data_IF_609607612373
#
_entry.id   IF_609607612373
#
_cell.length_a   1.000
_cell.length_b   1.000
_cell.length_c   1.000
_cell.angle_alpha   90.00
_cell.angle_beta   90.00
_cell.angle_gamma   90.00
#
_symmetry.space_group_name_H-M   'P 1'
#
loop_
_entity.id
_entity.type
_entity.pdbx_description
1 polymer ?
#
# COMPACT_ATOMS: atom_id res chain seq x y z
N UNK A 1 7.09 -31.57 14.66
CA UNK A 1 8.37 -30.34 14.30
C UNK A 1 7.41 -28.95 15.21
N UNK A 2 8.50 -28.71 15.71
CA UNK A 2 8.28 -27.58 16.71
C UNK A 2 8.75 -26.56 15.97
N UNK A 3 8.49 -25.77 14.80
CA UNK A 3 8.62 -24.67 14.25
C UNK A 3 8.59 -23.37 15.24
N UNK A 4 10.03 -22.85 15.25
CA UNK A 4 9.52 -21.37 16.44
C UNK A 4 9.36 -20.33 15.32
N UNK A 5 8.62 -20.36 14.12
CA UNK A 5 7.82 -19.34 13.64
C UNK A 5 6.26 -19.75 13.49
N UNK A 6 6.28 -18.45 13.38
CA UNK A 6 4.12 -18.06 13.73
C UNK A 6 4.13 -16.70 12.27
N UNK A 7 3.50 -17.54 11.70
CA UNK A 7 3.10 -16.46 10.27
C UNK A 7 1.66 -15.54 11.31
N UNK A 8 1.49 -14.19 10.31
CA UNK A 8 0.00 -13.39 10.50
C UNK A 8 0.06 -12.59 10.04
N UNK A 9 -1.22 -12.03 9.60
CA UNK A 9 -1.42 -10.65 9.44
C UNK A 9 -1.28 -9.72 10.77
N UNK A 10 -0.30 -8.46 10.72
CA UNK A 10 -0.47 -7.43 11.79
C UNK A 10 -1.36 -6.12 11.51
N UNK A 11 -1.45 -6.01 9.64
CA UNK A 11 -2.22 -4.74 9.63
C UNK A 11 -3.03 -5.13 8.49
N UNK A 12 -4.29 -4.73 7.99
CA UNK A 12 -4.58 -4.62 7.23
C UNK A 12 -5.83 -3.64 6.62
N UNK A 13 -5.59 -3.20 5.98
CA UNK A 13 -6.86 -2.05 5.42
C UNK A 13 -7.42 -1.93 3.98
N UNK A 14 -8.72 -1.93 3.89
CA UNK A 14 -9.38 -2.15 2.84
C UNK A 14 -10.43 -1.64 2.56
N UNK A 15 -10.37 -0.70 1.29
CA UNK A 15 -11.36 -0.19 0.73
C UNK A 15 -12.85 -0.50 0.51
N UNK A 16 -13.56 -0.05 1.08
CA UNK A 16 -15.08 -0.18 0.14
C UNK A 16 -16.01 0.61 -0.41
N UNK A 17 -16.92 0.37 -1.45
CA UNK A 17 -17.95 1.36 -1.66
C UNK A 17 -19.25 1.26 -0.69
N UNK A 18 -19.23 2.39 0.14
CA UNK A 18 -20.83 2.39 0.44
C UNK A 18 -21.68 2.81 -0.13
N UNK A 19 -23.16 2.05 -0.44
CA UNK A 19 -24.67 2.41 -1.20
C UNK A 19 -24.95 3.71 -0.58
N UNK A 20 -24.68 4.27 0.29
CA UNK A 20 -25.87 5.41 0.66
C UNK A 20 -24.84 6.36 1.07
N UNK A 21 -25.10 7.44 0.49
CA UNK A 21 -24.47 8.73 1.08
C UNK A 21 -24.53 9.00 2.73
N UNK A 22 -23.89 8.51 3.63
CA UNK A 22 -24.54 8.04 4.67
C UNK A 22 -23.38 9.89 5.81
N UNK A 23 -24.56 10.61 5.74
CA UNK A 23 -24.39 12.19 6.51
C UNK A 23 -23.84 11.95 8.01
N UNK A 24 -24.02 10.87 8.61
CA UNK A 24 -24.46 10.68 10.15
C UNK A 24 -24.42 9.12 10.31
N UNK A 25 -23.41 9.04 10.16
CA UNK A 25 -22.70 7.47 10.82
C UNK A 25 -23.11 7.30 12.17
N UNK A 26 -23.43 7.70 12.96
CA UNK A 26 -23.47 7.73 14.40
C UNK A 26 -25.25 7.30 14.72
N UNK A 27 -25.69 7.88 14.09
CA UNK A 27 -27.27 7.60 14.05
C UNK A 27 -28.25 6.57 13.34
N UNK A 28 -27.43 6.47 12.16
CA UNK A 28 -28.31 5.31 11.50
C UNK A 28 -27.93 3.93 11.91
N UNK A 29 -26.64 4.01 12.48
CA UNK A 29 -26.07 2.30 12.73
C UNK A 29 -26.15 1.76 14.51
N UNK A 30 -26.92 2.83 15.57
CA UNK A 30 -26.97 3.03 16.48
C UNK A 30 -27.93 1.25 16.85
N UNK A 31 -27.39 0.37 17.73
CA UNK A 31 -28.63 -0.44 18.05
C UNK A 31 -27.96 -1.83 17.09
N UNK A 32 -27.37 -2.23 16.20
CA UNK A 32 -26.57 -3.21 15.03
C UNK A 32 -25.32 -4.16 15.97
N UNK A 33 -25.32 -3.77 17.05
CA UNK A 33 -24.26 -4.57 17.72
C UNK A 33 -22.74 -4.62 17.60
N UNK A 34 -22.43 -3.00 17.15
CA UNK A 34 -21.55 -1.72 17.65
C UNK A 34 -22.39 -0.64 18.12
N UNK A 35 -20.88 0.04 18.71
CA UNK A 35 -20.93 1.34 19.54
C UNK A 35 -20.28 2.07 18.45
N UNK A 36 -20.78 3.11 17.83
CA UNK A 36 -19.93 3.89 16.50
C UNK A 36 -19.45 5.25 17.27
N UNK A 37 -18.36 4.91 17.68
CA UNK A 37 -17.55 6.68 18.07
C UNK A 37 -17.26 8.04 16.80
N UNK A 38 -17.87 8.88 16.79
CA UNK A 38 -16.97 9.75 15.55
C UNK A 38 -15.90 10.42 16.57
N UNK A 39 -14.75 10.65 16.05
CA UNK A 39 -13.84 11.89 15.82
C UNK A 39 -13.99 12.69 15.88
N UNK A 40 -13.99 13.89 16.36
CA UNK A 40 -13.67 15.42 15.95
C UNK A 40 -12.48 15.93 15.54
N UNK A 41 -11.57 15.21 15.09
CA UNK A 41 -10.58 15.51 13.99
C UNK A 41 -10.99 14.79 12.81
N UNK A 42 -9.97 15.36 11.46
CA UNK A 42 -9.91 14.87 10.32
C UNK A 42 -8.39 14.26 9.84
N UNK A 43 -8.72 12.63 9.01
CA UNK A 43 -7.20 13.01 8.81
C UNK A 43 -6.79 13.81 7.08
N UNK A 44 -6.01 13.29 6.68
CA UNK A 44 -5.09 14.39 5.50
C UNK A 44 -6.02 13.66 4.19
N UNK A 45 -6.93 12.51 3.92
CA UNK A 45 -7.69 12.57 2.88
C UNK A 45 -8.85 11.88 3.31
N UNK A 46 -9.76 11.97 4.58
CA UNK A 46 -10.88 12.25 4.78
C UNK A 46 -11.82 12.80 6.04
N UNK A 47 -12.43 13.33 5.51
CA UNK A 47 -13.35 14.43 6.59
C UNK A 47 -13.75 13.19 7.76
N UNK A 48 -14.29 12.00 8.03
CA UNK A 48 -15.38 11.47 8.96
C UNK A 48 -14.18 10.42 9.18
N UNK A 49 -14.19 10.14 10.35
CA UNK A 49 -13.41 9.14 11.25
C UNK A 49 -14.16 8.44 11.91
N UNK A 50 -14.84 6.95 12.39
CA UNK A 50 -15.97 6.56 13.01
C UNK A 50 -15.24 5.77 13.86
N UNK A 51 -14.98 5.40 14.98
CA UNK A 51 -14.22 4.23 15.27
C UNK A 51 -15.44 3.30 15.61
N UNK A 52 -15.47 1.92 16.03
CA UNK A 52 -16.34 1.14 15.60
C UNK A 52 -15.70 0.06 17.40
N UNK A 53 -16.97 0.07 18.27
CA UNK A 53 -16.42 -0.68 19.12
C UNK A 53 -17.78 -2.42 19.57
N UNK A 54 -17.08 -3.26 20.14
CA UNK A 54 -17.90 -3.95 20.90
C UNK A 54 -17.79 -4.05 22.56
N UNK A 55 -18.55 -3.30 22.91
CA UNK A 55 -17.96 -3.46 24.73
C UNK A 55 -17.15 -2.35 24.75
N UNK A 56 -15.72 -2.43 25.15
CA UNK A 56 -14.97 -1.79 25.36
C UNK A 56 -13.83 -1.71 24.31
N UNK A 57 -13.98 -3.04 23.48
CA UNK A 57 -13.21 -3.32 22.36
C UNK A 57 -13.05 -2.56 21.37
N UNK A 58 -12.38 -1.58 20.84
CA UNK A 58 -11.90 -1.02 19.71
C UNK A 58 -11.95 -1.85 18.46
N UNK A 59 -12.65 -2.36 17.54
CA UNK A 59 -12.70 -3.47 16.28
C UNK A 59 -12.59 -2.77 15.05
N UNK A 60 -12.58 -1.87 14.84
CA UNK A 60 -12.69 -1.13 14.02
C UNK A 60 -12.27 0.41 13.68
N UNK A 61 -11.49 1.04 12.82
CA UNK A 61 -11.24 2.53 12.36
C UNK A 61 -12.11 2.86 11.13
N UNK A 62 -12.96 3.37 10.81
CA UNK A 62 -13.77 3.45 9.66
C UNK A 62 -13.39 5.18 8.95
N UNK A 63 -12.45 5.29 8.01
CA UNK A 63 -12.97 6.24 7.12
C UNK A 63 -13.38 6.70 6.17
N UNK A 64 -14.18 7.83 6.04
CA UNK A 64 -15.50 8.32 4.87
C UNK A 64 -15.09 9.20 4.89
N UNK A 65 -16.27 10.05 4.00
CA UNK A 65 -16.33 11.14 3.03
C UNK A 65 -14.65 12.22 2.93
N UNK A 66 -14.05 11.44 1.67
CA UNK A 66 -12.70 11.68 1.07
C UNK A 66 -13.06 13.16 0.54
N UNK A 67 -11.73 13.87 1.23
CA UNK A 67 -11.77 15.47 0.60
C UNK A 67 -11.24 15.72 -0.77
N UNK A 68 -10.88 14.63 -1.23
CA UNK A 68 -10.39 14.92 -2.23
C UNK A 68 -11.63 14.07 -3.75
N UNK A 69 -11.84 15.27 -4.79
CA UNK A 69 -12.66 14.69 -5.52
C UNK A 69 -12.27 13.85 -6.61
N UNK A 70 -10.72 13.28 -6.31
CA UNK A 70 -10.45 12.08 -7.31
C UNK A 70 -10.66 11.07 -6.42
N UNK A 71 -11.05 10.95 -5.05
CA UNK A 71 -11.61 9.54 -4.57
C UNK A 71 -13.08 9.29 -4.88
N UNK A 72 -13.57 8.67 -5.24
CA UNK A 72 -15.12 8.23 -4.96
C UNK A 72 -15.96 8.45 -4.21
N UNK A 73 -16.55 9.05 -3.65
CA UNK A 73 -17.75 9.84 -2.61
C UNK A 73 -18.06 9.06 -1.55
N UNK A 74 -18.40 7.83 -2.48
CA UNK A 74 -19.06 6.74 -1.26
C UNK A 74 -18.02 6.21 -0.71
N UNK A 75 -16.49 5.80 -1.44
CA UNK A 75 -14.96 5.69 -0.87
C UNK A 75 -14.76 5.22 0.94
N UNK A 76 -15.11 4.45 1.19
CA UNK A 76 -15.05 4.22 2.83
C UNK A 76 -13.81 3.39 2.62
N UNK A 77 -12.86 4.05 3.40
CA UNK A 77 -11.80 2.76 4.57
C UNK A 77 -12.08 2.20 5.79
N UNK A 78 -11.78 0.50 5.32
CA UNK A 78 -11.79 0.26 6.87
C UNK A 78 -10.50 -0.49 7.52
N UNK A 79 -10.19 0.20 8.72
CA UNK A 79 -8.68 -0.22 9.11
C UNK A 79 -9.39 -1.47 10.31
N UNK A 80 -8.44 -2.92 10.21
CA UNK A 80 -9.30 -3.20 11.22
C UNK A 80 -8.10 -3.28 12.34
N UNK A 81 -8.86 -3.42 13.56
CA UNK A 81 -7.54 -3.49 14.77
C UNK A 81 -6.91 -4.73 15.01
N UNK A 82 -5.82 -4.08 15.36
CA UNK A 82 -4.50 -5.48 15.06
C UNK A 82 -4.94 -6.36 16.31
N UNK A 83 -5.54 -6.34 16.97
CA UNK A 83 -6.07 -7.41 18.58
C UNK A 83 -6.70 -8.85 17.96
N UNK A 84 -7.47 -8.36 16.91
CA UNK A 84 -8.50 -9.20 16.39
C UNK A 84 -7.69 -10.21 15.17
N UNK A 85 -6.44 -10.07 14.64
CA UNK A 85 -6.05 -10.79 14.21
C UNK A 85 -5.31 -12.28 14.99
N UNK A 86 -4.55 -11.79 16.14
CA UNK A 86 -4.07 -12.70 17.46
C UNK A 86 -5.45 -13.51 18.02
N UNK A 87 -6.79 -12.98 18.28
CA UNK A 87 -7.98 -13.30 18.55
C UNK A 87 -8.59 -14.37 17.66
N UNK A 88 -8.18 -14.20 16.57
CA UNK A 88 -8.67 -14.90 15.27
C UNK A 88 -10.62 -14.65 14.59
N UNK A 89 -10.43 -13.68 15.53
CA UNK A 89 -12.24 -13.34 15.06
C UNK A 89 -12.38 -12.55 13.84
N UNK A 90 -11.18 -11.43 13.49
CA UNK A 90 -11.60 -10.33 12.40
C UNK A 90 -12.34 -10.58 10.88
N UNK A 91 -12.50 -12.06 10.92
CA UNK A 91 -12.80 -12.24 9.44
C UNK A 91 -14.51 -12.12 9.73
N UNK A 92 -14.99 -12.92 10.66
CA UNK A 92 -16.29 -13.10 11.19
C UNK A 92 -17.06 -11.47 11.22
N UNK A 93 -16.23 -10.70 12.58
CA UNK A 93 -15.97 -8.98 12.51
C UNK A 93 -16.58 -8.24 11.55
N UNK A 94 -15.55 -8.68 10.67
CA UNK A 94 -15.34 -8.05 9.05
C UNK A 94 -16.52 -7.58 8.43
N UNK A 95 -17.14 -9.53 7.96
CA UNK A 95 -18.49 -9.94 7.91
C UNK A 95 -19.65 -9.44 8.29
N UNK A 96 -19.79 -9.67 9.19
CA UNK A 96 -20.68 -8.68 10.43
C UNK A 96 -21.08 -6.99 9.61
N UNK A 97 -19.45 -6.40 9.80
CA UNK A 97 -19.95 -5.32 10.09
C UNK A 97 -20.15 -4.49 8.23
N UNK A 98 -19.21 -5.62 7.14
CA UNK A 98 -19.84 -5.66 5.79
C UNK A 98 -21.65 -5.35 5.88
N UNK A 99 -21.99 -6.37 6.19
CA UNK A 99 -23.47 -6.89 6.27
C UNK A 99 -23.51 -5.40 7.12
N UNK A 100 -23.92 -5.15 8.16
CA UNK A 100 -24.28 -3.63 9.09
C UNK A 100 -24.37 -2.70 8.16
N UNK A 101 -23.60 -2.16 7.60
CA UNK A 101 -22.95 -0.90 6.69
C UNK A 101 -23.68 -1.05 5.20
N UNK A 102 -23.17 -2.47 4.82
CA UNK A 102 -23.73 -2.77 3.14
C UNK A 102 -22.51 -2.18 2.58
N UNK A 103 -21.11 -3.12 2.74
CA UNK A 103 -20.39 -2.40 2.66
C UNK A 103 -20.16 -3.56 1.54
N UNK A 104 -19.44 -2.80 -0.29
CA UNK A 104 -19.36 -3.71 -1.19
C UNK A 104 -17.53 -3.52 -0.64
N UNK A 105 -16.90 -4.58 -1.26
CA UNK A 105 -16.15 -4.65 -1.37
C UNK A 105 -15.01 -4.41 -2.70
N UNK A 106 -13.90 -3.49 -2.72
CA UNK A 106 -13.23 -2.51 -3.79
C UNK A 106 -11.76 -3.22 -3.82
N UNK A 107 -11.11 -2.62 -3.31
CA UNK A 107 -9.41 -3.54 -2.70
C UNK A 107 -8.59 -3.75 -1.58
N UNK A 108 -8.00 -4.20 -0.96
CA UNK A 108 -7.41 -3.97 -0.31
C UNK A 108 -6.32 -2.48 -0.66
N UNK A 109 -6.17 -2.24 0.57
CA UNK A 109 -5.01 -0.22 0.53
C UNK A 109 -4.06 -0.93 1.16
N UNK A 110 -4.01 -1.47 2.20
CA UNK A 110 -2.67 -2.09 2.81
C UNK A 110 -2.81 -3.39 3.55
N UNK A 111 -1.73 -4.11 3.02
CA UNK A 111 -1.70 -5.61 4.01
C UNK A 111 -0.21 -5.51 4.70
N UNK A 112 -0.03 -5.72 5.67
CA UNK A 112 1.07 -5.89 6.73
C UNK A 112 1.08 -7.24 6.81
N UNK A 113 2.02 -8.23 6.38
CA UNK A 113 2.03 -9.93 7.24
C UNK A 113 3.68 -9.99 7.76
N UNK A 114 3.40 -10.35 8.65
CA UNK A 114 4.62 -10.86 9.31
C UNK A 114 4.92 -12.29 9.83
N UNK A 115 6.32 -12.65 10.19
CA UNK A 115 6.76 -13.75 10.64
C UNK A 115 7.52 -13.80 11.74
N UNK A 116 6.80 -14.26 12.74
CA UNK A 116 7.42 -14.15 14.40
C UNK A 116 8.62 -15.32 14.04
N UNK A 117 9.93 -15.18 14.63
CA UNK A 117 11.17 -16.13 15.24
C UNK A 117 11.50 -15.87 16.64
N UNK A 118 10.97 -17.28 16.95
CA UNK A 118 11.22 -17.63 18.62
C UNK A 118 13.02 -17.58 18.58
N UNK A 119 13.66 -16.87 19.71
CA UNK A 119 15.57 -17.38 19.90
C UNK A 119 15.87 -16.77 18.00
N UNK A 120 15.51 -16.39 16.76
CA UNK A 120 16.09 -15.81 16.39
C UNK A 120 17.49 -14.40 16.83
N UNK A 121 18.59 -14.46 16.08
CA UNK A 121 19.73 -13.63 15.96
C UNK A 121 19.84 -13.14 14.66
N UNK A 122 19.62 -10.89 14.98
CA UNK A 122 19.43 -10.63 14.03
C UNK A 122 21.07 -10.24 13.39
N UNK A 123 22.13 -10.33 14.16
CA UNK A 123 23.42 -9.54 14.32
C UNK A 123 24.30 -10.34 13.22
N UNK A 124 24.21 -11.92 12.91
CA UNK A 124 24.75 -12.48 11.73
C UNK A 124 24.46 -11.43 10.36
N UNK A 125 22.83 -11.87 10.21
CA UNK A 125 22.31 -10.97 9.37
C UNK A 125 23.01 -9.43 8.58
N UNK A 126 22.65 -8.76 9.64
CA UNK A 126 23.44 -6.97 9.88
C UNK A 126 24.95 -7.31 9.54
N UNK A 127 25.61 -8.22 10.25
CA UNK A 127 27.66 -8.13 9.39
C UNK A 127 27.44 -8.33 8.58
N UNK A 128 26.92 -9.33 7.86
CA UNK A 128 27.13 -9.50 6.47
C UNK A 128 26.69 -8.88 5.87
N UNK A 129 25.59 -8.20 5.78
CA UNK A 129 24.72 -7.60 5.01
C UNK A 129 25.75 -6.38 5.11
N UNK A 130 26.02 -5.53 6.15
CA UNK A 130 26.98 -4.33 5.89
C UNK A 130 28.66 -4.70 5.32
N UNK A 131 29.28 -6.21 5.82
CA UNK A 131 30.37 -6.22 4.97
C UNK A 131 30.44 -6.34 3.55
N UNK A 132 29.08 -6.16 2.71
CA UNK A 132 28.69 -6.66 1.53
C UNK A 132 28.94 -8.05 1.12
N UNK A 133 29.01 -9.40 1.59
CA UNK A 133 29.01 -10.24 1.77
C UNK A 133 27.72 -10.72 1.36
N UNK A 134 26.65 -10.11 1.97
CA UNK A 134 25.29 -10.69 1.97
C UNK A 134 24.27 -9.15 0.90
N UNK A 135 23.80 -8.92 -0.36
CA UNK A 135 23.49 -7.54 -0.65
C UNK A 135 21.52 -8.13 -1.32
N UNK A 136 21.36 -7.52 -1.14
CA UNK A 136 20.08 -7.37 -1.82
C UNK A 136 19.30 -7.17 -3.27
N UNK A 137 18.88 -7.92 -3.88
CA UNK A 137 18.28 -8.02 -5.33
C UNK A 137 18.41 -6.80 -6.00
N UNK A 138 17.42 -5.79 -5.42
CA UNK A 138 16.99 -4.81 -5.76
C UNK A 138 17.30 -3.73 -4.65
N UNK A 139 18.11 -2.97 -4.52
CA UNK A 139 18.95 -2.53 -3.31
C UNK A 139 17.68 -1.15 -2.96
N UNK A 140 17.13 -0.74 -1.77
CA UNK A 140 16.42 0.02 -1.20
C UNK A 140 17.22 0.87 -0.03
N UNK A 141 16.78 1.67 0.18
CA UNK A 141 17.24 2.31 1.30
C UNK A 141 17.09 1.98 2.96
N UNK A 142 18.28 1.68 3.42
CA UNK A 142 18.34 0.60 4.91
C UNK A 142 18.54 1.85 6.10
N UNK A 143 17.73 1.83 6.94
CA UNK A 143 17.90 1.78 8.63
C UNK A 143 17.88 0.60 9.26
N UNK A 144 19.08 1.21 10.25
CA UNK A 144 19.40 -0.06 11.33
C UNK A 144 18.86 0.95 12.34
N UNK A 145 17.87 -0.12 13.85
CA UNK A 145 17.71 0.04 14.91
C UNK A 145 18.69 -0.25 16.27
N UNK A 146 19.25 -0.29 17.04
CA UNK A 146 20.06 0.05 18.15
C UNK A 146 19.69 0.68 18.96
N UNK A 147 20.08 -0.15 20.15
CA UNK A 147 20.73 0.75 21.97
C UNK A 147 22.05 1.03 21.50
N UNK A 148 22.65 1.40 22.85
CA UNK A 148 24.02 1.62 23.37
C UNK A 148 23.33 1.00 25.12
N UNK A 149 24.10 0.06 25.41
CA UNK A 149 23.97 -0.95 26.39
C UNK A 149 25.56 -0.77 26.78
N UNK A 150 26.22 -0.01 27.96
CA UNK A 150 27.06 -0.02 28.45
C UNK A 150 28.30 0.29 27.36
N UNK A 151 28.05 1.42 26.73
CA UNK A 151 29.02 1.90 25.78
C UNK A 151 29.42 0.77 24.48
N UNK A 152 28.10 -0.14 24.68
CA UNK A 152 28.33 -1.37 22.89
C UNK A 152 27.11 -1.96 22.67
N UNK A 153 27.17 -0.88 21.04
CA UNK A 153 25.99 -1.05 20.11
C UNK A 153 25.21 -2.56 20.43
N UNK A 154 24.05 -2.55 20.85
CA UNK A 154 23.44 -3.69 20.41
C UNK A 154 22.08 -3.59 19.46
N UNK A 155 22.03 -4.22 18.38
CA UNK A 155 21.31 -4.30 17.19
C UNK A 155 20.26 -4.96 17.57
N UNK A 156 19.09 -3.96 17.18
CA UNK A 156 17.63 -4.29 17.20
C UNK A 156 17.08 -4.87 16.40
N UNK A 157 17.23 -4.27 15.35
CA UNK A 157 16.67 -4.71 13.51
C UNK A 157 17.22 -3.62 12.53
N UNK A 158 16.68 -4.46 11.22
CA UNK A 158 17.05 -3.69 10.28
C UNK A 158 15.54 -3.31 9.34
N UNK A 159 15.47 -2.14 8.73
CA UNK A 159 14.66 -1.87 8.02
C UNK A 159 14.98 -1.31 6.46
N UNK A 160 14.63 -1.97 5.38
CA UNK A 160 14.47 -1.91 4.20
C UNK A 160 13.41 -1.10 3.19
N UNK A 161 13.48 -0.14 2.70
CA UNK A 161 12.49 0.95 1.81
C UNK A 161 12.15 2.01 2.99
N UNK A 162 11.90 3.02 2.08
CA UNK A 162 11.46 4.28 2.62
C UNK A 162 9.89 4.53 2.72
N UNK A 163 9.21 5.27 3.32
CA UNK A 163 7.50 5.55 3.98
C UNK A 163 6.94 5.66 2.70
N UNK A 164 7.67 6.10 1.70
CA UNK A 164 6.59 6.53 0.40
C UNK A 164 6.76 5.22 -0.81
N UNK A 165 7.74 3.96 -0.13
CA UNK A 165 8.10 2.77 -0.66
C UNK A 165 6.50 2.04 -0.96
N UNK A 166 6.03 1.51 -2.03
CA UNK A 166 4.97 0.36 -2.32
C UNK A 166 5.18 -0.84 -1.19
N UNK A 167 6.26 -1.09 -1.06
CA UNK A 167 6.59 -2.25 0.05
C UNK A 167 7.95 -1.99 0.76
N UNK A 168 7.70 -1.80 2.15
CA UNK A 168 9.19 -2.08 3.28
C UNK A 168 8.63 -3.23 3.57
N UNK A 169 10.25 -3.84 3.97
CA UNK A 169 10.52 -4.60 5.16
C UNK A 169 11.55 -4.65 6.16
N UNK A 170 11.40 -5.35 7.43
CA UNK A 170 11.90 -4.79 8.43
C UNK A 170 12.04 -6.40 9.03
N UNK A 171 12.99 -6.26 9.65
CA UNK A 171 13.58 -7.34 10.91
C UNK A 171 13.98 -6.43 12.32
N UNK A 172 13.11 -6.50 13.24
CA UNK A 172 13.24 -6.12 14.54
C UNK A 172 13.02 -7.00 16.03
N UNK A 173 13.08 -6.59 17.32
CA UNK A 173 13.19 -7.22 18.30
C UNK A 173 11.93 -7.00 18.80
N UNK A 174 10.46 -7.33 18.22
CA UNK A 174 8.98 -7.87 18.56
C UNK A 174 8.82 -7.73 20.24
N UNK A 175 9.58 -8.68 21.07
CA UNK A 175 9.60 -8.12 22.19
C UNK A 175 9.50 -7.06 22.84
N UNK A 176 11.03 -6.54 22.31
CA UNK A 176 11.44 -5.36 22.91
C UNK A 176 10.70 -3.82 22.46
N UNK A 177 9.99 -4.24 21.09
CA UNK A 177 9.04 -2.97 20.78
C UNK A 177 7.81 -3.28 22.02
N UNK A 178 6.98 -4.66 22.09
CA UNK A 178 6.21 -5.00 22.88
C UNK A 178 6.30 -4.15 24.62
N UNK A 179 7.49 -4.32 25.19
CA UNK A 179 7.67 -3.89 26.01
C UNK A 179 7.99 -2.71 26.71
N UNK A 180 8.47 -2.12 25.71
CA UNK A 180 9.11 -0.82 25.72
C UNK A 180 8.38 0.25 24.71
N UNK A 181 7.63 0.18 24.24
CA UNK A 181 6.90 0.91 23.11
C UNK A 181 5.41 0.93 23.24
N UNK A 182 4.51 -0.59 22.37
CA UNK A 182 3.08 -0.81 22.09
C UNK A 182 2.41 -1.45 23.56
N UNK A 183 3.03 -1.89 24.15
CA UNK A 183 2.59 -2.73 25.50
C UNK A 183 1.62 -3.49 25.22
N UNK A 184 1.63 -4.34 23.89
CA UNK A 184 0.81 -5.40 23.13
C UNK A 184 1.17 -6.48 23.72
N UNK A 185 0.85 -6.77 25.16
CA UNK A 185 0.92 -7.92 25.56
C UNK A 185 0.09 -9.11 25.19
N UNK A 186 -0.92 -8.56 24.45
CA UNK A 186 -1.89 -10.26 23.94
C UNK A 186 -1.35 -10.75 22.99
N UNK A 187 0.22 -10.35 22.07
CA UNK A 187 0.55 -10.99 21.08
C UNK A 187 1.63 -11.50 21.86
N UNK A 188 1.91 -11.57 22.95
CA UNK A 188 3.40 -12.40 23.81
C UNK A 188 2.00 -13.78 24.60
N UNK A 189 1.11 -13.60 24.54
CA UNK A 189 0.00 -14.00 25.22
C UNK A 189 -0.06 -15.36 23.85
N UNK A 190 -0.23 -14.80 22.69
CA UNK A 190 -0.79 -15.70 21.82
C UNK A 190 0.66 -16.67 21.12
N UNK A 191 1.65 -15.66 21.43
CA UNK A 191 2.98 -16.74 21.57
C UNK A 191 3.15 -18.03 21.85
N UNK A 192 2.77 -17.69 23.23
CA UNK A 192 2.96 -18.24 24.17
C UNK A 192 1.43 -20.04 24.32
N UNK A 193 0.67 -19.42 23.54
CA UNK A 193 0.00 -20.25 23.42
C UNK A 193 -0.19 -21.28 21.89
N UNK A 194 0.37 -20.96 21.24
CA UNK A 194 0.91 -20.94 20.00
C UNK A 194 2.14 -21.99 19.97
N UNK A 195 3.50 -21.51 21.08
CA UNK A 195 4.30 -22.17 20.93
C UNK A 195 3.81 -23.44 22.46
N UNK A 196 2.95 -23.13 23.11
CA UNK A 196 2.83 -24.00 23.81
C UNK A 196 3.88 -24.30 25.19
N UNK A 197 4.48 -23.09 25.07
CA UNK A 197 5.49 -22.34 26.15
C UNK A 197 5.46 -21.09 26.87
N UNK A 198 6.10 -21.00 27.58
CA UNK A 198 6.30 -19.47 28.52
C UNK A 198 7.51 -19.05 27.27
N UNK A 199 7.18 -17.68 26.86
CA UNK A 199 8.51 -16.64 25.96
C UNK A 199 9.22 -16.20 26.80
N UNK A 200 10.34 -16.60 26.80
CA UNK A 200 11.81 -15.97 27.59
C UNK A 200 12.64 -16.00 26.91
N UNK A 201 12.70 -15.78 25.45
CA UNK A 201 13.99 -15.50 24.37
C UNK A 201 12.91 -14.38 23.51
N UNK A 202 14.15 -13.73 23.50
CA UNK A 202 13.91 -12.80 21.94
C UNK A 202 12.69 -13.33 21.20
N UNK A 203 12.08 -12.33 20.18
CA UNK A 203 11.14 -12.95 19.31
C UNK A 203 11.79 -12.22 18.35
N UNK A 204 12.13 -12.00 17.31
CA UNK A 204 12.09 -10.86 16.15
C UNK A 204 11.06 -11.33 15.29
N UNK A 205 10.47 -10.13 15.15
CA UNK A 205 9.41 -10.25 13.44
C UNK A 205 10.02 -9.36 12.39
N UNK A 206 10.03 -10.63 11.24
CA UNK A 206 10.09 -10.15 10.00
C UNK A 206 8.46 -9.76 9.44
N UNK A 207 8.53 -8.45 8.88
CA UNK A 207 7.68 -7.46 8.62
C UNK A 207 7.28 -7.41 7.48
N UNK A 208 6.77 -7.54 6.48
CA UNK A 208 6.37 -7.08 5.31
C UNK A 208 5.12 -6.50 5.23
N UNK A 209 5.55 -4.95 5.04
CA UNK A 209 4.03 -4.13 4.62
C UNK A 209 4.25 -3.59 3.14
N UNK A 210 3.43 -3.68 2.70
CA UNK A 210 2.64 -3.35 1.32
C UNK A 210 1.56 -2.38 1.15
N UNK A 211 1.93 -1.15 0.94
CA UNK A 211 1.13 -0.11 0.72
C UNK A 211 0.23 0.45 -0.54
N UNK A 212 0.77 -0.10 -1.62
CA UNK A 212 0.18 -0.68 -2.86
C UNK A 212 -0.35 -1.67 -3.20
N UNK A 213 -1.01 -2.01 -3.26
CA UNK A 213 -1.39 -3.70 -3.01
C UNK A 213 -1.90 -3.82 -4.43
N UNK A 214 -0.97 -4.43 -5.41
CA UNK A 214 -1.58 -5.03 -6.76
C UNK A 214 -3.06 -5.42 -6.86
N UNK A 215 -3.55 -6.07 -8.01
CA UNK A 215 -4.40 -7.32 -8.07
C UNK A 215 -3.54 -8.57 -7.89
N UNK A 216 -3.74 -9.56 -7.10
CA UNK A 216 -3.14 -10.63 -6.86
C UNK A 216 -4.05 -11.85 -7.40
N UNK A 217 -3.31 -12.77 -8.44
CA UNK A 217 -3.98 -13.84 -8.41
C UNK A 217 -3.34 -15.01 -8.07
N UNK A 218 -4.25 -15.90 -6.87
CA UNK A 218 -3.40 -17.07 -6.36
C UNK A 218 -3.30 -18.05 -7.06
N UNK A 219 -2.41 -18.90 -6.78
CA UNK A 219 -1.85 -20.59 -7.43
C UNK A 219 -3.48 -21.07 -7.97
N UNK A 220 -4.02 -20.86 -6.89
CA UNK A 220 -6.08 -21.61 -7.18
C UNK A 220 -6.49 -20.92 -7.88
N UNK A 221 -6.25 -19.59 -8.94
CA UNK A 221 -6.56 -18.78 -9.96
C UNK A 221 -7.59 -17.97 -9.42
N UNK A 222 -7.33 -17.58 -8.40
CA UNK A 222 -8.98 -16.59 -7.45
C UNK A 222 -8.16 -15.48 -7.11
N UNK A 223 -8.50 -14.10 -7.11
CA UNK A 223 -8.32 -13.30 -6.97
C UNK A 223 -8.34 -13.09 -5.73
N UNK A 224 -7.18 -12.10 -4.97
CA UNK A 224 -7.74 -11.61 -3.58
C UNK A 224 -8.50 -10.63 -3.25
N UNK A 225 -9.11 -11.37 -1.81
CA UNK A 225 -9.92 -10.08 -1.77
C UNK A 225 -10.14 -10.61 -0.33
N UNK A 226 -10.98 -9.72 0.38
CA UNK A 226 -11.00 -9.30 2.11
C UNK A 226 -11.64 -10.65 2.70
N UNK A 227 -12.22 -11.49 2.00
CA UNK A 227 -12.19 -13.09 2.48
C UNK A 227 -11.76 -13.79 2.32
N UNK A 228 -10.77 -14.18 1.05
CA UNK A 228 -9.62 -15.43 1.06
C UNK A 228 -8.37 -15.06 2.11
N UNK A 229 -8.11 -13.67 1.63
CA UNK A 229 -6.65 -13.28 3.10
C UNK A 229 -6.75 -13.87 3.79
N UNK A 230 -8.31 -14.21 4.80
CA UNK A 230 -8.11 -14.37 5.94
C UNK A 230 -7.86 -16.13 5.75
N UNK A 231 -7.66 -16.49 5.04
CA UNK A 231 -7.05 -18.12 4.69
C UNK A 231 -5.62 -18.16 4.61
N UNK A 232 -5.11 -19.19 5.82
CA UNK A 232 -3.54 -19.62 5.98
C UNK A 232 -3.06 -19.87 4.98
N UNK A 233 -3.26 -20.13 3.51
CA UNK A 233 -2.77 -20.88 2.63
C UNK A 233 -2.50 -19.55 1.79
N UNK A 234 -3.29 -18.71 1.53
CA UNK A 234 -3.41 -17.56 0.87
C UNK A 234 -2.06 -16.80 1.81
N UNK A 235 -2.49 -16.36 2.81
CA UNK A 235 -1.45 -15.58 3.71
C UNK A 235 -0.03 -16.03 3.40
N UNK A 236 0.62 -17.50 3.04
CA UNK A 236 2.09 -18.15 3.02
C UNK A 236 2.50 -17.98 1.60
N UNK A 237 1.25 -17.52 0.27
CA UNK A 237 1.82 -17.79 -0.77
C UNK A 237 1.98 -16.26 -0.92
N UNK A 238 0.90 -15.22 -0.62
CA UNK A 238 1.32 -13.42 -0.07
C UNK A 238 2.95 -13.56 0.07
N UNK A 239 3.46 -14.19 0.83
CA UNK A 239 4.58 -14.02 1.90
C UNK A 239 5.49 -14.32 1.36
N UNK A 240 5.40 -15.86 0.20
CA UNK A 240 6.32 -16.26 -0.42
C UNK A 240 6.33 -15.33 -1.30
N UNK A 241 5.95 -14.61 -2.51
CA UNK A 241 5.59 -13.96 -3.29
C UNK A 241 6.48 -12.98 -3.11
N UNK A 242 6.16 -12.05 -1.63
CA UNK A 242 6.91 -11.18 -1.13
C UNK A 242 8.61 -10.96 -0.60
N UNK A 243 8.80 -12.15 -0.59
CA UNK A 243 10.30 -12.78 -0.02
C UNK A 243 11.09 -13.33 -1.93
N UNK A 244 10.15 -13.77 -3.03
CA UNK A 244 10.78 -13.36 -4.20
C UNK A 244 11.34 -12.19 -4.02
N UNK A 245 10.69 -10.84 -4.26
CA UNK A 245 10.77 -9.70 -4.43
C UNK A 245 11.92 -8.99 -3.63
N UNK A 246 12.16 -9.39 -2.58
CA UNK A 246 13.21 -9.00 -1.61
C UNK A 246 14.46 -9.14 -1.50
N UNK A 247 14.43 -10.77 -2.49
CA UNK A 247 15.59 -11.98 -2.57
C UNK A 247 17.02 -11.24 -2.31
N UNK A 248 17.78 -11.80 -1.25
CA UNK A 248 19.54 -11.59 -1.03
C UNK A 248 19.90 -12.67 -1.19
N UNK A 249 20.85 -12.62 -1.61
CA UNK A 249 22.05 -13.57 -2.19
C UNK A 249 23.46 -12.61 -1.64
N UNK A 250 24.33 -14.32 -1.62
CA UNK A 250 25.95 -13.62 -1.30
C UNK A 250 26.44 -13.23 -2.57
N UNK A 251 27.42 -12.00 -2.06
CA UNK A 251 28.30 -11.37 -3.11
C UNK A 251 29.87 -12.37 -3.20
N UNK A 252 30.02 -12.70 -4.26
CA UNK A 252 31.30 -13.57 -5.02
C UNK A 252 32.34 -12.95 -5.08
N UNK A 253 31.97 -11.59 -6.00
CA UNK A 253 32.77 -10.85 -6.65
C UNK A 253 32.20 -10.72 -8.15
N UNK A 254 31.49 -11.86 -8.60
CA UNK A 254 31.00 -11.98 -10.19
C UNK A 254 29.97 -12.07 -10.56
N UNK A 255 29.05 -10.60 -11.35
CA UNK A 255 27.81 -10.32 -11.50
C UNK A 255 26.90 -11.37 -11.46
N UNK A 256 27.41 -12.00 -12.46
CA UNK A 256 26.72 -13.44 -12.92
C UNK A 256 26.09 -14.80 -11.71
N UNK A 257 26.87 -14.78 -11.34
CA UNK A 257 27.30 -16.33 -10.23
C UNK A 257 26.50 -15.62 -9.09
N UNK A 258 26.77 -14.94 -8.49
CA UNK A 258 26.24 -14.07 -7.28
C UNK A 258 24.45 -14.13 -7.38
N UNK A 259 24.18 -13.97 -8.24
CA UNK A 259 22.57 -13.68 -8.43
C UNK A 259 22.09 -15.22 -8.44
N UNK A 260 22.84 -15.96 -8.51
CA UNK A 260 22.24 -17.72 -8.41
C UNK A 260 22.29 -18.54 -6.33
N UNK A 261 23.22 -17.98 -6.53
CA UNK A 261 23.73 -18.31 -4.87
C UNK A 261 23.02 -17.24 -3.83
N UNK A 262 21.54 -17.95 -3.44
CA UNK A 262 20.18 -17.43 -2.61
C UNK A 262 20.72 -17.47 -1.11
N UNK A 263 20.62 -16.34 -0.58
CA UNK A 263 21.08 -16.11 1.30
C UNK A 263 19.16 -16.28 1.69
N UNK A 264 19.31 -17.23 2.25
CA UNK A 264 18.05 -17.98 3.13
C UNK A 264 17.17 -16.93 4.42
N UNK A 265 16.67 -15.89 3.86
CA UNK A 265 16.55 -15.21 5.50
C UNK A 265 15.58 -15.94 6.63
N UNK A 266 14.85 -16.60 5.93
CA UNK A 266 13.76 -17.71 6.68
C UNK A 266 13.83 -18.90 6.28
N UNK A 267 13.82 -20.33 6.84
CA UNK A 267 14.10 -21.28 6.86
C UNK A 267 13.06 -21.91 5.49
N UNK A 268 13.69 -22.45 4.61
CA UNK A 268 12.74 -23.39 3.55
C UNK A 268 11.96 -23.98 3.92
N UNK A 269 12.50 -25.03 4.94
CA UNK A 269 11.25 -25.84 5.65
C UNK A 269 9.72 -25.06 5.98
N UNK A 270 10.28 -24.34 6.43
CA UNK A 270 8.99 -23.31 7.14
C UNK A 270 7.95 -23.01 6.18
N UNK A 271 8.45 -22.73 4.70
CA UNK A 271 7.66 -22.38 3.96
C UNK A 271 7.34 -23.08 2.80
N UNK A 272 6.27 -23.27 2.71
CA UNK A 272 6.09 -24.92 1.67
C UNK A 272 5.86 -23.89 -0.12
N UNK A 273 6.66 -24.63 -0.70
CA UNK A 273 7.49 -24.19 -1.88
C UNK A 273 6.15 -23.42 -2.70
N UNK A 274 5.29 -22.21 -2.95
CA UNK A 274 4.37 -21.86 -3.38
C UNK A 274 4.64 -21.98 -4.95
N UNK A 275 3.47 -22.35 -5.62
CA UNK A 275 3.90 -22.11 -7.20
C UNK A 275 3.23 -21.02 -7.49
N UNK A 276 4.02 -20.00 -8.77
CA UNK A 276 4.31 -18.82 -8.56
C UNK A 276 2.94 -18.22 -8.65
N UNK A 277 2.74 -17.34 -7.91
CA UNK A 277 1.78 -16.08 -7.96
C UNK A 277 1.75 -15.20 -9.34
N UNK A 278 1.22 -15.20 -10.31
CA UNK A 278 0.34 -14.59 -11.39
C UNK A 278 0.14 -13.33 -10.89
N UNK A 279 1.22 -12.09 -11.03
CA UNK A 279 0.07 -10.52 -10.62
C UNK A 279 -0.90 -10.65 -11.99
N UNK A 280 -1.82 -10.18 -11.50
CA UNK A 280 -2.97 -9.91 -12.77
C UNK A 280 -2.03 -8.56 -13.66
N UNK A 281 -1.49 -8.74 -14.28
CA UNK A 281 -0.71 -7.78 -15.48
C UNK A 281 -1.93 -7.43 -15.98
N UNK A 282 -2.52 -6.03 -15.03
CA UNK A 282 -3.27 -5.24 -15.96
C UNK A 282 -2.55 -3.62 -15.47
N UNK A 283 -1.88 -3.56 -14.65
CA UNK A 283 -1.55 -2.30 -13.97
C UNK A 283 -0.03 -1.90 -15.20
N UNK A 284 0.08 -1.12 -15.97
CA UNK A 284 1.24 -0.47 -16.46
C UNK A 284 1.20 0.01 -15.09
N UNK A 285 2.40 0.50 -14.70
CA UNK A 285 2.82 1.21 -13.42
C UNK A 285 2.98 2.99 -13.85
N UNK A 286 2.58 3.36 -12.66
CA UNK A 286 2.94 4.78 -12.89
C UNK A 286 3.79 5.11 -13.63
N UNK A 287 5.03 4.88 -13.58
CA UNK A 287 6.54 4.87 -14.41
C UNK A 287 6.21 5.06 -15.79
N UNK A 288 5.53 3.57 -16.25
CA UNK A 288 5.03 3.34 -17.57
C UNK A 288 4.63 4.16 -18.29
N UNK A 289 3.41 4.56 -17.18
CA UNK A 289 2.21 5.47 -17.91
C UNK A 289 2.44 6.35 -17.81
N UNK A 290 3.53 7.70 -17.00
CA UNK A 290 3.89 8.21 -17.34
C UNK A 290 5.10 8.53 -18.53
N UNK A 291 5.84 7.73 -19.27
CA UNK A 291 6.12 7.40 -20.13
C UNK A 291 5.24 7.05 -21.60
N UNK A 292 4.29 6.27 -21.27
CA UNK A 292 3.64 6.39 -22.82
C UNK A 292 2.47 8.33 -22.34
N UNK A 293 2.51 8.64 -21.72
CA UNK A 293 1.85 10.17 -21.86
C UNK A 293 2.73 10.72 -22.38
N UNK A 294 4.19 11.16 -22.05
CA UNK A 294 4.89 11.76 -22.60
C UNK A 294 5.06 11.08 -24.27
N UNK A 295 5.16 9.71 -24.69
CA UNK A 295 5.14 9.51 -25.85
C UNK A 295 4.09 10.20 -26.91
N UNK A 296 2.85 9.74 -26.29
CA UNK A 296 1.70 10.53 -26.83
C UNK A 296 1.64 12.28 -26.96
N UNK A 297 2.45 12.67 -25.98
CA UNK A 297 2.24 14.15 -25.95
C UNK A 297 3.39 14.80 -27.41
N UNK A 298 4.09 13.70 -27.06
CA UNK A 298 5.07 14.72 -28.39
C UNK A 298 4.76 13.81 -29.84
N UNK A 299 3.90 12.95 -30.01
CA UNK A 299 3.38 12.73 -31.00
C UNK A 299 2.16 13.49 -31.53
N UNK A 300 1.38 14.66 -30.17
CA UNK A 300 0.80 15.52 -30.25
C UNK A 300 1.26 16.71 -30.88
N UNK A 301 2.38 17.15 -30.48
CA UNK A 301 3.41 18.11 -31.03
C UNK A 301 4.35 17.77 -31.82
N UNK A 302 4.23 17.07 -32.48
CA UNK A 302 5.65 16.57 -33.59
C UNK A 302 4.59 16.12 -34.94
N UNK A 303 3.43 15.52 -34.72
CA UNK A 303 2.71 14.92 -36.13
C UNK A 303 1.94 15.63 -36.67
N UNK A 304 1.53 15.53 -37.48
CA UNK A 304 0.34 16.22 -38.46
C UNK A 304 -0.75 15.82 -38.39
N UNK A 305 -1.36 15.89 -37.34
CA UNK A 305 -2.66 14.96 -37.16
C UNK A 305 -4.10 15.09 -37.68
N UNK A 306 -5.22 14.34 -37.58
CA UNK A 306 -6.17 15.18 -37.82
C UNK A 306 -6.86 15.12 -36.58
N UNK A 307 -7.61 16.26 -36.51
CA UNK A 307 -8.42 16.30 -35.52
C UNK A 307 -9.23 15.06 -34.62
N UNK A 308 -9.66 13.59 -35.37
CA UNK A 308 -9.72 12.51 -34.43
C UNK A 308 -9.00 11.76 -33.87
N UNK A 309 -7.78 12.08 -35.04
CA UNK A 309 -6.36 11.25 -34.18
C UNK A 309 -5.83 11.74 -32.95
N UNK A 310 -5.84 13.39 -33.18
CA UNK A 310 -5.78 14.24 -31.68
C UNK A 310 -6.40 14.41 -30.49
N UNK A 311 -8.35 14.16 -31.02
CA UNK A 311 -8.97 13.96 -29.95
C UNK A 311 -8.42 12.23 -29.41
N UNK A 312 -8.68 10.96 -29.92
CA UNK A 312 -7.93 9.98 -29.71
C UNK A 312 -6.87 9.89 -28.97
N UNK A 313 -5.58 10.33 -29.01
CA UNK A 313 -4.67 10.51 -28.01
C UNK A 313 -4.83 11.21 -26.97
N UNK A 314 -5.99 12.44 -27.35
CA UNK A 314 -6.11 13.24 -25.57
C UNK A 314 -7.17 12.21 -24.77
N UNK A 315 -7.92 11.67 -25.65
CA UNK A 315 -8.65 10.65 -24.52
C UNK A 315 -8.09 9.74 -23.60
N UNK A 316 -6.88 9.30 -24.64
CA UNK A 316 -5.60 8.06 -24.03
C UNK A 316 -5.27 8.29 -22.61
N UNK A 317 -4.61 9.75 -23.04
CA UNK A 317 -3.81 10.57 -22.27
C UNK A 317 -4.40 10.93 -21.20
N UNK A 318 -5.48 11.86 -21.03
CA UNK A 318 -6.96 11.72 -19.35
C UNK A 318 -7.14 10.49 -18.82
N UNK A 319 -7.51 9.73 -19.71
CA UNK A 319 -7.79 8.25 -19.73
C UNK A 319 -6.42 8.06 -18.22
N UNK A 320 -5.31 8.01 -18.81
CA UNK A 320 -4.19 7.30 -18.19
C UNK A 320 -3.66 7.87 -17.00
N UNK A 321 -3.78 9.42 -17.15
CA UNK A 321 -3.81 10.58 -15.74
C UNK A 321 -4.47 10.16 -14.91
N UNK A 322 -6.09 9.58 -15.60
CA UNK A 322 -6.81 9.89 -14.24
C UNK A 322 -6.70 8.38 -13.56
N UNK A 323 -6.62 7.20 -14.45
CA UNK A 323 -6.22 5.90 -13.87
C UNK A 323 -5.08 5.68 -13.05
N UNK A 324 -4.18 6.59 -12.98
CA UNK A 324 -2.79 6.36 -12.02
C UNK A 324 -2.90 7.63 -11.87
N UNK A 325 -3.74 8.47 -11.32
CA UNK A 325 -3.89 9.86 -10.53
C UNK A 325 -2.33 10.39 -10.86
N UNK A 326 -2.16 10.28 -11.71
CA UNK A 326 -0.65 11.23 -12.44
C UNK A 326 -1.41 12.85 -12.76
N UNK A 327 -2.34 13.65 -11.82
CA UNK A 327 -2.80 15.12 -12.18
C UNK A 327 -1.50 15.92 -11.55
N UNK A 328 -1.07 15.84 -10.54
CA UNK A 328 0.01 16.71 -9.98
C UNK A 328 1.67 16.54 -11.03
N UNK A 329 1.71 14.89 -11.33
CA UNK A 329 2.80 14.78 -12.26
C UNK A 329 2.66 15.75 -13.39
N UNK A 330 1.07 15.62 -14.40
CA UNK A 330 1.23 16.06 -15.46
C UNK A 330 1.01 17.78 -15.37
N UNK A 331 0.32 18.33 -14.34
CA UNK A 331 0.30 19.69 -14.03
C UNK A 331 2.02 19.92 -14.14
N UNK A 332 2.97 19.60 -13.37
CA UNK A 332 4.30 20.13 -13.04
C UNK A 332 4.90 20.13 -14.78
N UNK A 333 4.99 18.77 -14.87
CA UNK A 333 5.50 18.67 -16.67
C UNK A 333 4.85 19.84 -17.59
N UNK A 334 3.83 20.85 -17.20
CA UNK A 334 3.32 21.89 -18.34
C UNK A 334 3.85 23.33 -17.42
N UNK A 335 4.30 22.87 -16.23
CA UNK A 335 5.24 23.90 -15.62
C UNK A 335 6.63 24.30 -15.49
N UNK A 336 7.50 22.87 -16.21
CA UNK A 336 8.79 23.05 -16.21
C UNK A 336 8.93 23.21 -17.49
N UNK A 337 8.71 23.37 -18.40
CA UNK A 337 9.27 23.31 -20.03
C UNK A 337 8.46 24.33 -20.77
N UNK A 338 9.68 25.24 -21.10
CA UNK A 338 9.59 26.49 -21.64
C UNK A 338 8.88 26.73 -22.77
N UNK A 339 8.23 28.07 -22.76
CA UNK A 339 7.15 29.47 -23.24
C UNK A 339 6.81 28.24 -24.44
N UNK A 340 7.63 27.87 -25.38
CA UNK A 340 7.40 27.56 -26.57
C UNK A 340 6.39 26.04 -26.99
N UNK A 341 6.53 25.29 -25.88
CA UNK A 341 5.41 23.91 -25.83
C UNK A 341 3.83 24.69 -25.24
N UNK A 342 4.03 25.64 -24.55
CA UNK A 342 2.59 25.87 -23.46
C UNK A 342 1.84 26.71 -24.69
N UNK A 343 2.19 27.41 -25.32
CA UNK A 343 0.90 28.36 -25.82
C UNK A 343 0.33 27.68 -27.23
N UNK A 344 1.31 26.67 -28.07
CA UNK A 344 0.93 26.29 -29.03
C UNK A 344 -0.21 24.77 -28.69
N UNK A 345 0.42 24.30 -27.50
CA UNK A 345 -0.74 23.09 -26.60
C UNK A 345 -1.38 23.47 -26.27
N UNK A 346 -1.63 24.55 -24.94
CA UNK A 346 -2.75 24.99 -24.75
C UNK A 346 -3.83 25.60 -25.79
N UNK A 347 -2.95 26.00 -26.66
CA UNK A 347 -4.43 26.77 -27.99
C UNK A 347 -4.86 25.52 -28.56
N UNK A 348 -4.34 24.75 -28.42
CA UNK A 348 -4.72 23.42 -29.38
C UNK A 348 -5.83 22.81 -28.60
N UNK A 349 -5.32 22.54 -27.79
CA UNK A 349 -5.99 21.63 -26.07
C UNK A 349 -7.11 22.63 -26.56
N UNK A 350 -7.21 23.85 -26.09
CA UNK A 350 -8.11 24.91 -26.17
C UNK A 350 -9.35 24.80 -27.52
N UNK A 351 -8.61 25.37 -28.01
CA UNK A 351 -9.56 25.19 -29.51
C UNK A 351 -9.92 23.78 -30.01
N UNK A 352 -9.36 22.81 -29.71
CA UNK A 352 -10.34 21.48 -29.69
C UNK A 352 -10.65 20.30 -29.21
N UNK A 353 -10.47 20.71 -27.41
CA UNK A 353 -10.91 19.84 -26.70
C UNK A 353 -11.76 20.47 -25.59
N UNK A 354 -11.68 21.84 -25.54
CA UNK A 354 -12.98 22.47 -24.02
C UNK A 354 -13.97 22.18 -24.84
N UNK A 355 -14.90 22.22 -26.01
CA UNK A 355 -16.30 21.72 -25.74
C UNK A 355 -16.56 20.07 -26.11
N UNK A 356 -15.55 19.66 -25.97
CA UNK A 356 -16.09 18.24 -25.70
C UNK A 356 -15.56 17.25 -24.56
N UNK A 357 -14.74 17.91 -24.15
CA UNK A 357 -14.12 17.20 -22.70
C UNK A 357 -15.43 17.86 -21.64
N UNK A 358 -15.97 18.72 -21.60
CA UNK A 358 -16.85 18.74 -20.48
C UNK A 358 -18.11 18.20 -20.64
N UNK A 359 -18.55 17.56 -22.24
CA UNK A 359 -19.32 16.41 -22.44
C UNK A 359 -18.71 14.84 -22.01
N UNK A 360 -17.92 14.72 -22.11
CA UNK A 360 -17.26 13.78 -21.54
C UNK A 360 -16.52 13.28 -20.42
N UNK A 361 -16.29 14.05 -19.46
CA UNK A 361 -15.26 13.70 -18.60
C UNK A 361 -15.97 15.07 -17.57
N UNK A 362 -17.06 15.12 -17.75
CA UNK A 362 -17.88 16.07 -16.14
C UNK A 362 -17.12 17.21 -15.62
N UNK A 363 -17.45 16.94 -14.36
CA UNK A 363 -16.92 18.09 -13.70
C UNK A 363 -15.37 18.00 -13.48
N UNK A 364 -14.75 16.71 -13.10
CA UNK A 364 -13.36 16.65 -12.83
C UNK A 364 -12.50 17.24 -14.08
N UNK A 365 -13.01 17.56 -15.12
CA UNK A 365 -12.31 17.95 -16.36
C UNK A 365 -12.51 19.59 -16.49
N UNK A 366 -13.56 19.96 -15.63
CA UNK A 366 -14.00 21.72 -16.21
C UNK A 366 -12.71 22.08 -14.64
N UNK A 367 -12.68 21.49 -13.18
CA UNK A 367 -11.66 21.69 -12.62
C UNK A 367 -9.95 21.87 -13.22
N UNK A 368 -10.01 20.79 -13.52
CA UNK A 368 -8.55 21.03 -14.38
C UNK A 368 -8.46 22.10 -15.29
N UNK A 369 -9.39 22.41 -16.44
CA UNK A 369 -9.88 24.00 -17.09
C UNK A 369 -9.81 24.99 -16.48
N UNK A 370 -10.66 24.99 -15.43
CA UNK A 370 -10.70 26.12 -14.65
C UNK A 370 -9.54 26.97 -13.89
N UNK A 371 -8.71 26.02 -13.23
CA UNK A 371 -6.88 25.83 -12.66
C UNK A 371 -6.11 26.79 -13.90
N UNK A 372 -6.20 25.56 -14.47
CA UNK A 372 -5.36 26.14 -15.51
C UNK A 372 -5.51 27.78 -16.37
N UNK A 373 -6.79 28.16 -16.46
CA UNK A 373 -7.78 29.01 -16.58
C UNK A 373 -6.75 30.48 -15.84
N UNK A 374 -7.02 29.82 -14.72
CA UNK A 374 -6.81 30.71 -13.56
C UNK A 374 -5.20 31.01 -13.47
N UNK A 375 -4.22 29.56 -13.55
CA UNK A 375 -3.09 29.72 -13.59
C UNK A 375 -2.12 30.91 -15.29
N UNK A 376 -2.82 30.87 -16.07
CA UNK A 376 -2.72 31.71 -17.11
C UNK A 376 -3.65 32.99 -16.76
N UNK A 377 -4.68 33.12 -16.00
CA UNK A 377 -4.36 34.55 -16.01
C UNK A 377 -3.48 35.44 -15.08
N UNK A 378 -2.90 34.81 -14.38
CA UNK A 378 -2.14 35.12 -13.37
C UNK A 378 -0.76 35.31 -13.97
N UNK A 379 -0.34 34.75 -15.12
CA UNK A 379 0.71 34.82 -15.71
C UNK A 379 0.61 36.24 -16.42
N UNK A 380 -0.70 36.33 -17.44
CA UNK A 380 -0.52 37.36 -17.96
C UNK A 380 -0.70 39.04 -17.32
N UNK A 381 -1.45 38.99 -16.08
CA UNK A 381 -1.15 39.93 -15.33
C UNK A 381 -0.10 40.32 -14.29
N UNK A 382 1.38 39.25 -14.07
CA UNK A 382 2.72 39.23 -14.52
C UNK A 382 3.93 39.84 -15.44
N UNK A 383 3.53 40.02 -16.65
CA UNK A 383 4.06 40.29 -17.58
C UNK A 383 3.70 41.57 -18.41
#
# INVERSE_FOLDING_TARGET
MNTNLLIQLDWLTINYDLPLAVADFGKEFQNKGYDFKQESYTTRHFKTIVRAFRGNEELFVILANPFSKVLPPNLVQVKISNKLFYWGSWIQELRQLKQVLGLRYRSISRIDICVDWLGYDVLPFIKEYRSGAVRMKSPKKTSEFYTIEKGELKYEGIKFGSPISAYTFKIYNKTKEILEESFKYYIIEWWEWNWCQEVRDDVFRFEFSITEVPKIVFSSGELMDDENIAEFVYQKELLQMYLEKIRFYYYTGKIRQDREQQYDLLPPASLMPAKPVKFASTAVNTRTAKVICNVLIQKLLTDNLTTAEAFNIYKTIFSMVREYHLSEWFLKLHQEDDKAINEKYVLKCMATGMIWANDLFGESFRIISEELKYELQKREEKG
#
